data_IF_253249178271
#
_entry.id   IF_253249178271
#
_cell.length_a   1.000
_cell.length_b   1.000
_cell.length_c   1.000
_cell.angle_alpha   90.00
_cell.angle_beta   90.00
_cell.angle_gamma   90.00
#
_symmetry.space_group_name_H-M   'P 1'
#
loop_
_entity.id
_entity.type
_entity.pdbx_description
1 polymer ?
#
# COMPACT_ATOMS: atom_id res chain seq x y z
N UNK A 1 16.42 1.42 25.09
CA UNK A 1 15.63 1.57 25.94
C UNK A 1 15.65 3.33 26.37
N UNK A 2 14.41 3.94 26.08
CA UNK A 2 14.33 5.02 25.96
C UNK A 2 14.17 5.74 27.61
N UNK A 3 15.59 6.88 27.74
CA UNK A 3 15.77 7.29 28.65
C UNK A 3 14.47 8.29 29.26
N UNK A 4 13.61 8.34 30.29
CA UNK A 4 12.87 9.14 30.82
C UNK A 4 13.19 9.83 30.92
N UNK A 5 12.60 11.49 29.96
CA UNK A 5 12.95 12.37 30.36
C UNK A 5 12.15 13.60 31.20
N UNK A 6 12.45 13.33 32.41
CA UNK A 6 11.59 13.86 33.61
C UNK A 6 11.43 15.14 33.49
N UNK A 7 11.67 16.03 32.61
CA UNK A 7 11.56 17.91 32.22
C UNK A 7 10.78 18.08 31.04
N UNK A 8 9.59 16.79 30.74
CA UNK A 8 8.78 17.25 29.63
C UNK A 8 7.79 18.57 30.10
N UNK A 9 8.07 19.58 29.19
CA UNK A 9 7.02 20.54 29.38
C UNK A 9 5.40 20.46 28.73
N UNK A 10 4.38 20.51 29.57
CA UNK A 10 3.23 20.28 28.86
C UNK A 10 2.86 21.46 27.69
N UNK A 11 2.68 21.35 26.36
CA UNK A 11 2.08 22.30 25.60
C UNK A 11 0.66 23.11 25.97
N UNK A 12 0.81 24.41 26.44
CA UNK A 12 -0.30 25.10 27.05
C UNK A 12 -1.65 25.13 26.02
N UNK A 13 -0.96 24.66 24.45
CA UNK A 13 -2.62 24.29 24.20
C UNK A 13 -2.39 23.30 23.06
N UNK A 14 -3.84 22.52 22.82
CA UNK A 14 -3.21 21.20 22.13
C UNK A 14 -2.51 21.52 20.64
N UNK A 15 -2.21 20.26 20.56
CA UNK A 15 -1.23 20.76 19.49
C UNK A 15 -1.70 19.33 18.29
N UNK A 16 -2.23 20.05 17.16
CA UNK A 16 -3.44 18.85 15.76
C UNK A 16 -2.24 18.10 15.17
N UNK A 17 -2.01 16.96 15.14
CA UNK A 17 -1.27 16.31 14.13
C UNK A 17 -1.06 16.68 12.59
N UNK A 18 -2.25 17.73 12.20
CA UNK A 18 -2.50 18.09 10.91
C UNK A 18 -3.69 18.76 10.77
N UNK A 19 -3.53 19.80 10.19
CA UNK A 19 -4.90 20.96 10.12
C UNK A 19 -4.86 21.62 8.64
N UNK A 20 -5.79 21.30 8.20
CA UNK A 20 -6.19 22.09 6.96
C UNK A 20 -5.63 23.69 7.07
N UNK A 21 -5.02 23.08 5.50
CA UNK A 21 -4.69 25.08 5.71
C UNK A 21 -5.94 25.45 4.30
N UNK A 22 -6.51 26.99 4.45
CA UNK A 22 -7.19 27.17 3.24
C UNK A 22 -6.26 28.11 2.76
N UNK A 23 -6.21 28.36 1.35
CA UNK A 23 -5.24 29.72 0.83
C UNK A 23 -6.26 30.84 0.56
N UNK A 24 -7.83 30.57 0.15
CA UNK A 24 -8.74 31.48 -0.05
C UNK A 24 -9.12 31.20 -1.32
N UNK A 25 -9.03 30.85 -2.79
CA UNK A 25 -10.03 30.51 -3.74
C UNK A 25 -10.77 28.95 -3.33
N UNK A 26 -10.76 28.61 -2.63
CA UNK A 26 -11.55 27.02 -2.71
C UNK A 26 -12.75 27.42 -3.12
N UNK A 27 -13.00 28.62 -1.65
CA UNK A 27 -14.77 28.64 -2.07
C UNK A 27 -15.47 28.96 -3.08
N UNK A 28 -14.51 29.81 -4.40
CA UNK A 28 -14.72 29.88 -5.29
C UNK A 28 -14.85 28.94 -6.62
N UNK A 29 -14.57 27.94 -6.27
CA UNK A 29 -14.45 26.28 -6.98
C UNK A 29 -15.89 25.97 -6.33
N UNK A 30 -16.26 25.82 -4.96
CA UNK A 30 -17.24 24.94 -4.69
C UNK A 30 -18.10 25.94 -4.67
N UNK A 31 -18.55 27.07 -5.29
CA UNK A 31 -19.48 28.10 -5.78
C UNK A 31 -19.53 28.05 -6.92
N UNK A 32 -18.70 27.89 -7.53
CA UNK A 32 -18.82 27.28 -9.61
C UNK A 32 -19.49 26.11 -9.21
N UNK A 33 -18.98 24.86 -8.82
CA UNK A 33 -19.63 23.75 -8.86
C UNK A 33 -21.21 23.42 -8.80
N UNK A 34 -21.17 24.49 -7.39
CA UNK A 34 -22.74 24.79 -6.89
C UNK A 34 -23.38 25.07 -8.09
N UNK A 35 -23.25 26.46 -8.68
CA UNK A 35 -24.43 27.14 -9.84
C UNK A 35 -24.04 25.98 -10.88
N UNK A 36 -22.79 25.80 -11.34
CA UNK A 36 -23.29 24.75 -12.17
C UNK A 36 -23.65 23.29 -12.23
N UNK A 37 -24.55 23.35 -11.26
CA UNK A 37 -24.59 21.73 -10.75
C UNK A 37 -23.87 20.09 -10.90
N UNK A 38 -22.19 20.49 -11.19
CA UNK A 38 -21.28 19.97 -10.96
C UNK A 38 -20.35 19.44 -9.77
N UNK A 39 -21.33 18.82 -8.92
CA UNK A 39 -21.32 18.55 -7.34
C UNK A 39 -21.04 16.70 -7.40
N UNK A 40 -20.65 16.25 -8.30
CA UNK A 40 -20.55 14.73 -8.26
C UNK A 40 -19.38 14.22 -8.71
N UNK A 41 -19.18 13.03 -8.83
CA UNK A 41 -17.61 12.60 -9.80
C UNK A 41 -17.50 12.68 -10.84
N UNK A 42 -18.22 13.42 -11.26
CA UNK A 42 -17.20 13.75 -12.32
C UNK A 42 -17.58 15.55 -12.32
N UNK A 43 -16.92 16.50 -13.31
CA UNK A 43 -17.15 17.71 -13.47
C UNK A 43 -15.72 18.86 -13.82
N UNK A 44 -16.13 19.65 -13.87
CA UNK A 44 -14.60 20.61 -15.07
C UNK A 44 -13.56 20.62 -13.62
N UNK A 45 -13.75 20.47 -12.11
CA UNK A 45 -12.62 20.80 -11.32
C UNK A 45 -12.41 19.08 -11.54
N UNK A 46 -12.47 17.48 -11.25
CA UNK A 46 -12.05 16.97 -11.19
C UNK A 46 -10.93 17.00 -12.06
N UNK A 47 -11.57 16.93 -13.76
CA UNK A 47 -10.53 16.33 -14.91
C UNK A 47 -9.43 17.75 -15.09
N UNK A 48 -9.21 18.93 -14.31
CA UNK A 48 -8.57 19.80 -14.28
C UNK A 48 -7.49 19.38 -13.04
N UNK A 49 -8.12 18.55 -12.21
CA UNK A 49 -7.11 17.57 -11.27
C UNK A 49 -5.91 16.84 -11.24
N UNK A 50 -6.98 15.95 -12.18
CA UNK A 50 -6.54 14.82 -12.96
C UNK A 50 -5.54 15.44 -14.50
N UNK A 51 -5.93 15.49 -14.94
CA UNK A 51 -4.94 16.39 -16.16
C UNK A 51 -3.12 17.45 -16.01
N UNK A 52 -3.64 18.32 -14.36
CA UNK A 52 -2.45 18.79 -13.81
C UNK A 52 -1.58 17.67 -12.94
N UNK A 53 -2.26 16.38 -12.54
CA UNK A 53 -1.58 15.85 -11.98
C UNK A 53 -0.57 15.10 -12.70
N UNK A 54 -1.45 14.99 -14.14
CA UNK A 54 -0.33 13.92 -15.40
C UNK A 54 0.79 14.55 -15.69
N UNK A 55 0.61 16.34 -15.94
CA UNK A 55 1.27 17.29 -16.09
C UNK A 55 2.69 17.45 -15.13
N UNK A 56 2.29 17.31 -14.06
CA UNK A 56 3.41 17.65 -12.70
C UNK A 56 4.18 16.37 -12.61
N UNK A 57 3.54 15.15 -12.56
CA UNK A 57 4.30 14.20 -11.80
C UNK A 57 4.81 13.75 -13.29
N UNK A 58 4.21 13.62 -15.03
CA UNK A 58 4.77 13.32 -15.63
C UNK A 58 4.37 12.01 -16.26
N UNK A 59 3.23 11.94 -15.65
CA UNK A 59 2.70 10.77 -16.10
C UNK A 59 1.27 10.44 -17.23
N UNK A 60 1.22 9.07 -18.02
CA UNK A 60 0.00 9.62 -19.45
C UNK A 60 -1.19 9.44 -18.88
N UNK A 61 -1.78 8.75 -17.48
CA UNK A 61 -2.89 8.84 -16.85
C UNK A 61 -3.13 8.92 -15.37
N UNK A 62 -3.88 9.56 -14.86
CA UNK A 62 -4.41 9.85 -13.38
C UNK A 62 -6.06 9.68 -12.86
N UNK A 63 -6.03 9.79 -11.75
CA UNK A 63 -7.60 9.31 -11.66
C UNK A 63 -7.80 9.71 -9.93
N UNK A 64 -8.30 10.63 -9.89
CA UNK A 64 -9.16 11.54 -8.49
C UNK A 64 -10.03 10.06 -7.86
N UNK A 65 -9.32 10.16 -6.65
CA UNK A 65 -10.25 8.97 -6.41
C UNK A 65 -10.81 9.99 -4.46
N UNK A 66 -11.68 9.81 -4.11
CA UNK A 66 -12.38 10.54 -2.53
C UNK A 66 -11.31 10.00 -1.35
N UNK A 67 -10.51 9.16 -1.33
CA UNK A 67 -9.09 9.25 -0.04
C UNK A 67 -8.03 8.75 -0.60
N UNK A 68 -6.95 9.28 0.17
CA UNK A 68 -5.55 8.08 -0.09
C UNK A 68 -5.57 6.80 0.25
N UNK A 69 -6.55 6.37 0.70
CA UNK A 69 -6.89 4.70 1.20
C UNK A 69 -7.86 3.98 -0.42
N UNK A 70 -8.57 4.99 -0.51
CA UNK A 70 -9.03 4.09 -2.06
C UNK A 70 -7.92 3.91 -2.75
N UNK A 71 -7.32 5.03 -2.83
CA UNK A 71 -5.95 5.27 -3.83
C UNK A 71 -4.83 3.68 -4.03
N UNK A 72 -4.73 3.85 -2.22
CA UNK A 72 -3.68 2.88 -2.03
C UNK A 72 -4.36 1.33 -2.40
N UNK A 73 -5.80 1.15 -2.52
CA UNK A 73 -5.93 0.47 -2.30
C UNK A 73 -6.16 -0.08 -3.79
N UNK A 74 -6.63 0.53 -4.81
CA UNK A 74 -6.45 0.46 -6.17
C UNK A 74 -4.94 0.12 -6.81
N UNK A 75 -4.25 0.65 -6.05
CA UNK A 75 -2.91 0.38 -6.11
C UNK A 75 -2.07 -0.84 -6.03
N UNK A 76 -2.46 -0.79 -4.98
CA UNK A 76 -1.75 -2.37 -4.66
C UNK A 76 -2.93 -3.58 -5.81
N UNK A 77 -4.04 -3.20 -5.57
CA UNK A 77 -5.40 -4.12 -6.53
C UNK A 77 -4.54 -4.27 -7.87
N UNK A 78 -4.01 -3.52 -8.76
CA UNK A 78 -3.61 -3.15 -9.90
C UNK A 78 -1.90 -3.73 -9.66
N UNK A 79 -0.87 -3.69 -8.74
CA UNK A 79 0.37 -3.95 -8.88
C UNK A 79 -0.07 -5.97 -8.81
N UNK A 80 -0.92 -6.09 -7.77
CA UNK A 80 -1.07 -7.40 -7.47
C UNK A 80 -1.50 -8.21 -8.71
N UNK A 81 -2.26 -7.93 -9.36
CA UNK A 81 -3.02 -8.17 -10.65
C UNK A 81 -1.63 -8.34 -11.81
N UNK A 82 -0.95 -7.41 -12.07
CA UNK A 82 0.34 -7.50 -12.87
C UNK A 82 1.34 -8.41 -12.44
N UNK A 83 1.09 -8.71 -11.13
CA UNK A 83 2.27 -9.49 -10.25
C UNK A 83 1.53 -10.94 -10.26
N UNK A 84 0.72 -11.13 -10.26
CA UNK A 84 0.21 -12.37 -10.09
C UNK A 84 -1.48 -13.05 -11.16
N UNK A 85 -1.39 -11.86 -12.08
CA UNK A 85 -2.70 -12.52 -12.60
C UNK A 85 -4.02 -11.59 -12.02
N UNK A 86 -4.77 -12.14 -12.58
CA UNK A 86 -6.50 -11.69 -12.30
C UNK A 86 -6.90 -12.78 -11.68
N UNK A 87 -7.22 -12.15 -10.40
CA UNK A 87 -7.97 -13.15 -9.14
C UNK A 87 -9.10 -13.82 -9.59
N UNK A 88 -9.38 -14.93 -8.51
CA UNK A 88 -10.82 -15.78 -9.08
C UNK A 88 -11.57 -14.78 -8.59
N UNK A 89 -13.03 -14.99 -8.46
CA UNK A 89 -14.20 -14.16 -7.92
C UNK A 89 -14.16 -14.57 -6.62
N UNK A 90 -14.22 -13.49 -5.76
CA UNK A 90 -14.83 -13.43 -4.36
C UNK A 90 -13.03 -13.44 -3.86
N UNK A 91 -12.22 -13.44 -4.33
CA UNK A 91 -10.47 -13.92 -4.05
C UNK A 91 -9.67 -11.92 -4.07
N UNK A 92 -8.59 -11.66 -3.58
CA UNK A 92 -8.10 -10.77 -3.31
C UNK A 92 -6.86 -10.70 -3.98
N UNK A 93 -6.61 -9.71 -5.05
CA UNK A 93 -5.11 -9.80 -5.94
C UNK A 93 -3.79 -9.69 -5.36
N UNK A 94 -3.75 -9.78 -3.33
CA UNK A 94 -2.61 -10.50 -2.96
C UNK A 94 -3.02 -11.49 -2.40
N UNK A 95 -3.83 -12.46 -2.58
CA UNK A 95 -4.61 -13.31 -1.54
C UNK A 95 -2.99 -14.09 -0.87
N UNK A 96 -2.72 -13.93 0.13
CA UNK A 96 -1.26 -15.20 0.69
C UNK A 96 -0.12 -14.45 0.33
N UNK A 97 -0.56 -13.27 0.01
CA UNK A 97 1.25 -12.63 -0.50
C UNK A 97 1.37 -11.96 0.84
N UNK A 98 3.04 -11.78 1.38
CA UNK A 98 3.53 -10.95 1.99
C UNK A 98 3.45 -9.76 1.62
N UNK A 99 3.64 -8.59 2.08
CA UNK A 99 3.77 -6.95 1.31
C UNK A 99 4.16 -5.94 2.61
N UNK A 100 5.51 -5.91 2.54
CA UNK A 100 6.35 -5.23 3.49
C UNK A 100 5.58 -3.60 3.47
N UNK A 101 5.30 -3.44 4.90
CA UNK A 101 4.79 -2.29 5.77
C UNK A 101 5.47 -1.41 6.57
N UNK A 102 5.47 -0.30 6.45
CA UNK A 102 6.65 0.31 7.97
C UNK A 102 5.32 0.16 8.78
N UNK A 103 6.04 -0.02 9.91
CA UNK A 103 5.12 0.11 11.53
C UNK A 103 4.52 0.94 11.76
N UNK A 104 5.51 2.58 11.50
CA UNK A 104 5.20 3.65 12.08
C UNK A 104 4.35 4.65 10.63
N UNK A 105 2.92 4.60 10.99
CA UNK A 105 2.09 4.53 9.77
C UNK A 105 0.79 4.84 9.96
N UNK A 106 0.21 5.27 8.93
CA UNK A 106 -1.41 5.62 9.52
C UNK A 106 -2.25 4.15 9.10
N UNK A 107 -3.19 3.69 9.64
CA UNK A 107 -3.67 2.16 9.26
C UNK A 107 -4.40 2.20 8.09
N UNK A 108 -4.47 3.24 6.92
CA UNK A 108 -4.66 3.13 6.08
C UNK A 108 -3.84 2.59 4.81
N UNK A 109 -2.41 2.29 5.23
CA UNK A 109 -1.13 1.67 4.72
C UNK A 109 -1.32 -0.21 4.71
N UNK A 110 -2.27 -0.17 5.83
CA UNK A 110 -2.44 -1.72 5.83
C UNK A 110 -3.52 -2.29 5.45
N UNK A 111 -4.46 -1.27 5.63
CA UNK A 111 -6.09 -2.07 5.38
C UNK A 111 -5.92 -2.74 3.98
N UNK A 112 -5.59 -1.41 2.95
CA UNK A 112 -6.00 -1.83 1.29
C UNK A 112 -4.98 -3.48 1.04
N UNK A 113 -4.04 -3.98 2.08
CA UNK A 113 -3.26 -4.92 1.83
C UNK A 113 -4.19 -6.10 2.52
N UNK A 114 -5.06 -6.20 3.75
CA UNK A 114 -6.04 -7.04 4.02
C UNK A 114 -7.26 -7.08 3.32
N UNK A 115 -7.52 -6.37 2.82
CA UNK A 115 -8.80 -5.74 1.97
C UNK A 115 -8.20 -6.78 0.15
N UNK A 116 -7.26 -7.05 0.24
CA UNK A 116 -7.16 -7.98 -0.96
C UNK A 116 -6.27 -9.09 -0.82
N UNK A 117 -6.19 -9.59 0.49
CA UNK A 117 -6.45 -10.91 0.93
C UNK A 117 -4.84 -11.16 1.64
N UNK A 118 -3.63 -9.85 1.40
CA UNK A 118 -2.93 -10.14 1.51
C UNK A 118 -2.52 -9.82 3.29
N UNK A 119 -1.12 -10.62 3.59
CA UNK A 119 -0.31 -10.69 4.75
C UNK A 119 0.54 -9.14 4.78
N UNK A 120 0.43 -8.02 5.65
CA UNK A 120 1.10 -7.06 6.19
C UNK A 120 2.08 -7.57 6.75
N UNK A 121 3.34 -7.73 6.48
CA UNK A 121 5.07 -7.28 7.16
C UNK A 121 5.30 -6.48 7.39
N UNK A 122 5.62 -5.92 8.99
CA UNK A 122 5.92 -4.81 9.49
C UNK A 122 7.35 -4.79 9.32
N UNK A 123 7.92 -3.49 8.92
CA UNK A 123 9.06 -3.03 9.17
C UNK A 123 9.60 -2.04 10.05
N UNK A 124 10.48 -2.51 11.08
CA UNK A 124 10.76 -1.55 11.95
C UNK A 124 11.03 0.16 11.13
N UNK A 125 10.85 1.02 12.06
CA UNK A 125 11.08 2.66 11.63
C UNK A 125 12.85 2.75 12.05
N UNK A 126 13.47 3.33 11.36
CA UNK A 126 14.70 4.09 11.91
C UNK A 126 14.43 5.63 12.60
N UNK A 127 14.94 5.69 13.92
CA UNK A 127 14.47 6.50 14.78
C UNK A 127 15.28 7.74 14.11
N UNK A 128 16.21 7.73 13.61
CA UNK A 128 16.75 9.06 12.78
C UNK A 128 16.07 10.01 11.84
N UNK A 129 15.41 9.32 11.08
CA UNK A 129 14.50 9.47 9.77
C UNK A 129 13.08 9.67 10.33
N UNK A 130 12.43 8.42 11.27
CA UNK A 130 11.37 8.14 11.23
C UNK A 130 10.62 7.91 9.69
N UNK A 131 11.38 6.95 8.92
CA UNK A 131 11.07 6.49 7.76
C UNK A 131 11.29 4.69 8.49
N UNK A 132 10.98 3.62 6.92
CA UNK A 132 10.99 2.45 7.13
C UNK A 132 12.72 1.91 7.44
N UNK A 133 13.07 1.62 8.31
CA UNK A 133 14.41 1.33 8.26
C UNK A 133 15.41 0.00 7.32
N UNK A 134 15.97 0.74 5.99
CA UNK A 134 16.71 -0.17 4.98
C UNK A 134 16.80 -1.34 5.40
N UNK A 135 17.74 -1.29 6.74
CA UNK A 135 18.25 -2.29 7.33
C UNK A 135 17.36 -3.97 7.60
N UNK A 136 16.73 -3.09 8.44
CA UNK A 136 15.42 -3.95 8.42
C UNK A 136 14.82 -4.53 7.32
N UNK A 137 14.12 -4.01 6.26
CA UNK A 137 13.40 -4.59 5.32
C UNK A 137 14.80 -5.03 4.80
N UNK A 138 15.86 -5.13 4.84
CA UNK A 138 16.79 -6.22 3.89
C UNK A 138 16.53 -7.31 4.64
N UNK A 139 16.62 -7.41 6.21
CA UNK A 139 16.37 -8.58 6.84
C UNK A 139 15.51 -9.46 6.37
N UNK A 140 14.29 -8.28 6.19
CA UNK A 140 13.16 -8.91 6.01
C UNK A 140 12.95 -9.75 4.70
N UNK A 141 13.40 -9.23 3.78
CA UNK A 141 13.96 -9.83 2.39
C UNK A 141 14.36 -11.05 2.56
N UNK A 142 15.80 -10.75 2.87
CA UNK A 142 16.39 -12.56 3.16
C UNK A 142 16.04 -13.79 4.31
N UNK A 143 15.24 -12.59 5.35
CA UNK A 143 14.08 -13.84 5.57
C UNK A 143 13.17 -14.87 4.89
N UNK A 144 12.36 -13.65 4.17
CA UNK A 144 10.96 -14.04 3.20
C UNK A 144 11.58 -14.77 2.20
N UNK A 145 12.78 -14.65 1.12
CA UNK A 145 13.42 -14.93 -0.06
C UNK A 145 13.61 -16.15 0.25
N UNK A 146 14.73 -16.17 1.26
CA UNK A 146 15.09 -17.76 1.24
C UNK A 146 13.69 -19.07 2.07
N UNK A 147 12.80 -17.97 2.44
CA UNK A 147 12.11 -19.43 2.79
C UNK A 147 10.58 -19.79 1.70
N UNK A 148 10.93 -18.89 0.77
CA UNK A 148 10.05 -19.36 -0.90
C UNK A 148 11.14 -19.88 -1.70
N UNK A 149 12.63 -19.89 -1.94
CA UNK A 149 13.09 -20.64 -2.76
C UNK A 149 13.30 -21.91 -1.88
N UNK A 150 13.32 -22.59 -0.03
CA UNK A 150 13.23 -23.21 0.14
C UNK A 150 11.86 -24.22 -0.28
N UNK A 151 10.89 -23.75 0.00
CA UNK A 151 9.64 -24.21 -0.67
C UNK A 151 9.46 -24.18 -1.93
N UNK A 152 9.85 -23.89 -2.84
CA UNK A 152 10.30 -24.26 -4.65
C UNK A 152 11.16 -25.60 -4.77
N UNK A 153 12.33 -25.35 -3.98
CA UNK A 153 12.83 -26.38 -3.98
C UNK A 153 12.26 -27.80 -3.71
N UNK A 154 12.04 -27.67 -2.25
CA UNK A 154 10.78 -28.74 -1.65
C UNK A 154 10.08 -29.34 -2.42
N UNK A 155 9.19 -28.45 -3.04
CA UNK A 155 7.77 -28.98 -3.97
C UNK A 155 8.44 -29.34 -5.41
N UNK A 156 9.46 -29.22 -5.63
CA UNK A 156 10.55 -29.82 -6.83
C UNK A 156 11.24 -30.68 -6.74
N UNK A 157 11.55 -31.48 -5.41
CA UNK A 157 11.62 -32.56 -5.14
C UNK A 157 10.61 -33.69 -4.78
N UNK A 158 9.24 -33.18 -4.16
CA UNK A 158 8.40 -34.13 -3.72
C UNK A 158 7.74 -34.56 -5.24
N UNK A 159 7.90 -33.66 -6.27
CA UNK A 159 7.28 -33.92 -7.77
C UNK A 159 8.14 -35.16 -8.36
N UNK A 160 9.33 -34.58 -8.22
CA UNK A 160 10.55 -35.45 -8.97
C UNK A 160 10.52 -37.00 -7.83
N UNK A 161 10.19 -37.02 -6.83
CA UNK A 161 10.25 -38.48 -6.18
C UNK A 161 8.87 -38.95 -6.52
N UNK A 162 7.61 -38.16 -6.80
CA UNK A 162 6.48 -38.83 -6.89
C UNK A 162 6.26 -39.37 -8.42
N UNK A 163 7.61 -38.69 -9.24
CA UNK A 163 7.10 -39.28 -10.70
C UNK A 163 8.32 -40.35 -10.58
N UNK A 164 9.64 -40.20 -9.82
CA UNK A 164 10.04 -42.20 -9.36
C UNK A 164 8.93 -43.12 -9.56
N UNK A 165 8.53 -42.89 -7.76
CA UNK A 165 7.42 -43.74 -7.29
C UNK A 165 6.50 -44.70 -8.30
N UNK A 166 6.34 -43.29 -9.49
CA UNK A 166 5.05 -44.08 -10.93
C UNK A 166 5.90 -44.98 -11.65
N UNK A 167 7.13 -44.31 -12.11
CA UNK A 167 7.83 -45.10 -12.84
C UNK A 167 8.54 -46.49 -12.49
N UNK A 168 8.25 -46.54 -11.37
CA UNK A 168 9.12 -48.38 -10.88
C UNK A 168 7.88 -48.98 -10.15
N UNK A 169 6.21 -48.72 -10.84
CA UNK A 169 5.05 -49.80 -10.33
C UNK A 169 4.80 -50.54 -11.80
N UNK A 170 5.45 -49.90 -12.94
CA UNK A 170 5.23 -50.69 -14.30
C UNK A 170 5.99 -51.42 -14.57
N UNK A 171 6.28 -52.64 -14.05
CA UNK A 171 7.40 -53.72 -14.42
C UNK A 171 6.76 -54.64 -13.78
#
# INVERSE_FOLDING_TARGET
MFKENNNFEKFESKVWLSSPTMHGPEIEYVKEAYETNWMSTVGKNINEVEKLACEYIGCKYAIALSAGTASLHLAMKLAGIEAYGTPKVGHGALEGKKVFCSDMTFDATLNPVVYEGGIPVFIDTDPASWNMDPVALEKAFEMYLLHCVRRQRQQRRFLSDGIRLRSDSFL
#
